data_IF_368464745580
#
_entry.id   IF_368464745580
#
_cell.length_a   1.000
_cell.length_b   1.000
_cell.length_c   1.000
_cell.angle_alpha   90.00
_cell.angle_beta   90.00
_cell.angle_gamma   90.00
#
_symmetry.space_group_name_H-M   'P 1'
#
loop_
_entity.id
_entity.type
_entity.pdbx_description
1 polymer ?
#
# COMPACT_ATOMS: atom_id res chain seq x y z
N UNK A 1 0.32 -5.45 -15.68
CA UNK A 1 -0.37 -4.47 -14.19
C UNK A 1 -0.07 -3.10 -13.95
N UNK A 2 -0.63 -2.41 -15.11
CA UNK A 2 0.01 -0.97 -14.94
C UNK A 2 -1.97 -0.44 -15.70
N UNK A 3 -2.44 -0.85 -15.37
CA UNK A 3 -3.97 0.09 -16.56
C UNK A 3 -5.17 0.62 -15.18
N UNK A 4 -5.83 1.70 -15.81
CA UNK A 4 -6.91 1.99 -15.04
C UNK A 4 -7.67 1.31 -14.87
N UNK A 5 -8.26 1.74 -13.70
CA UNK A 5 -9.66 1.12 -13.29
C UNK A 5 -9.63 0.08 -11.94
N UNK A 6 -8.35 -0.53 -11.36
CA UNK A 6 -8.09 -1.41 -10.30
C UNK A 6 -8.42 -0.27 -9.03
N UNK A 7 -8.58 -1.47 -8.01
CA UNK A 7 -8.97 -0.97 -6.23
C UNK A 7 -8.23 -1.70 -5.48
N UNK A 8 -8.32 -1.42 -4.28
CA UNK A 8 -7.47 -2.02 -3.28
C UNK A 8 -6.28 -2.42 -3.62
N UNK A 9 -5.39 -3.57 -3.42
CA UNK A 9 -4.34 -4.51 -3.55
C UNK A 9 -3.73 -4.52 -5.09
N UNK A 10 -4.88 -4.40 -5.91
CA UNK A 10 -4.22 -4.21 -7.00
C UNK A 10 -3.71 -3.09 -7.32
N UNK A 11 -4.36 -2.18 -7.11
CA UNK A 11 -3.85 -0.56 -7.27
C UNK A 11 -2.74 0.06 -6.69
N UNK A 12 -2.75 -0.14 -5.15
CA UNK A 12 -1.57 -0.08 -4.95
C UNK A 12 -0.35 -0.61 -5.22
N UNK A 13 -0.52 -2.27 -5.89
CA UNK A 13 0.70 -2.46 -6.80
C UNK A 13 0.97 -1.88 -7.81
N UNK A 14 0.25 -0.98 -8.38
CA UNK A 14 0.29 -0.73 -9.74
C UNK A 14 1.10 0.71 -8.95
N UNK A 15 1.40 1.38 -8.22
CA UNK A 15 2.26 2.14 -7.28
C UNK A 15 3.54 1.48 -7.37
N UNK A 16 3.25 0.64 -6.56
CA UNK A 16 4.72 0.11 -6.53
C UNK A 16 5.68 -0.48 -7.41
N UNK A 17 4.97 -0.72 -8.89
CA UNK A 17 5.74 -1.33 -9.87
C UNK A 17 6.29 -0.20 -10.32
N UNK A 18 5.33 0.97 -10.53
CA UNK A 18 6.34 2.32 -10.92
C UNK A 18 7.45 2.93 -10.34
N UNK A 19 7.17 2.78 -8.93
CA UNK A 19 8.20 3.27 -7.58
C UNK A 19 9.66 2.43 -7.98
N UNK A 20 9.19 0.87 -7.95
CA UNK A 20 10.44 0.09 -7.83
C UNK A 20 11.28 0.05 -9.64
N UNK A 21 10.25 0.20 -10.14
CA UNK A 21 10.40 0.37 -12.13
C UNK A 21 11.80 1.58 -11.84
N UNK A 22 11.26 2.64 -11.19
CA UNK A 22 11.96 3.95 -11.39
C UNK A 22 13.36 4.01 -10.78
N UNK A 23 13.02 3.42 -9.71
CA UNK A 23 14.50 3.18 -8.40
C UNK A 23 15.49 2.10 -8.99
N UNK A 24 14.91 1.36 -9.91
CA UNK A 24 15.65 -0.19 -10.06
C UNK A 24 16.04 0.50 -12.14
N UNK A 25 16.30 1.65 -12.77
CA UNK A 25 16.53 2.29 -13.27
C UNK A 25 15.83 2.36 -14.79
N UNK A 26 14.24 1.94 -14.87
CA UNK A 26 13.43 0.83 -15.65
C UNK A 26 12.49 2.14 -16.31
N UNK A 27 13.12 3.69 -16.02
CA UNK A 27 12.62 4.76 -16.30
C UNK A 27 12.17 4.71 -18.20
N UNK A 28 13.09 4.50 -19.01
CA UNK A 28 13.27 4.32 -20.20
C UNK A 28 12.08 3.21 -21.06
N UNK A 29 12.04 2.13 -20.20
CA UNK A 29 11.48 1.00 -20.69
C UNK A 29 10.20 1.03 -20.55
N UNK A 30 10.09 1.72 -18.97
CA UNK A 30 8.10 2.14 -18.38
C UNK A 30 7.64 2.85 -19.36
N UNK A 31 8.41 4.49 -19.62
CA UNK A 31 8.15 5.03 -21.07
C UNK A 31 7.81 4.55 -22.19
N UNK A 32 8.30 3.70 -22.67
CA UNK A 32 8.35 3.19 -23.88
C UNK A 32 7.08 2.27 -23.91
N UNK A 33 6.74 1.29 -23.22
CA UNK A 33 6.12 0.59 -22.73
C UNK A 33 4.36 1.21 -22.38
N UNK A 34 4.52 2.55 -22.20
CA UNK A 34 3.14 3.60 -21.50
C UNK A 34 3.09 3.92 -22.61
N UNK A 35 3.81 4.26 -23.64
CA UNK A 35 3.74 4.88 -25.39
C UNK A 35 2.63 3.73 -26.19
N UNK A 36 3.37 2.48 -26.34
CA UNK A 36 2.62 1.50 -26.74
C UNK A 36 1.38 0.88 -26.36
N UNK A 37 1.10 1.38 -24.83
CA UNK A 37 -0.06 1.01 -24.20
C UNK A 37 -0.71 2.45 -24.42
N UNK A 38 -0.80 3.20 -25.15
CA UNK A 38 -1.17 4.58 -24.65
C UNK A 38 -1.44 5.09 -23.81
N UNK A 39 -0.88 5.01 -22.82
CA UNK A 39 -0.89 5.38 -21.47
C UNK A 39 -0.49 7.32 -21.26
N UNK A 40 -0.98 7.66 -19.87
CA UNK A 40 -0.82 9.01 -19.78
C UNK A 40 0.80 9.10 -19.10
N UNK A 41 1.03 9.78 -18.82
CA UNK A 41 2.70 9.72 -18.42
C UNK A 41 2.90 9.30 -17.03
N UNK A 42 3.90 9.08 -16.86
CA UNK A 42 4.30 8.11 -15.19
C UNK A 42 3.83 8.39 -14.13
N UNK A 43 3.72 9.89 -14.25
CA UNK A 43 3.60 10.99 -13.25
C UNK A 43 2.33 11.24 -13.06
N UNK A 44 1.89 11.17 -14.26
CA UNK A 44 -0.52 11.22 -14.15
C UNK A 44 -0.60 10.32 -13.71
N UNK A 45 0.38 8.65 -14.21
CA UNK A 45 -0.84 7.86 -13.69
C UNK A 45 -0.62 8.04 -12.15
N UNK A 46 0.86 7.38 -11.57
CA UNK A 46 1.10 7.76 -10.25
C UNK A 46 -0.03 8.88 -9.56
N UNK A 47 -0.70 10.08 -9.62
CA UNK A 47 -1.04 10.58 -9.68
C UNK A 47 -2.59 10.36 -9.63
N UNK A 48 -3.17 9.68 -10.39
CA UNK A 48 -4.37 8.94 -10.54
C UNK A 48 -4.94 8.16 -9.61
N UNK A 49 -3.90 7.36 -9.80
CA UNK A 49 -3.30 6.23 -8.61
C UNK A 49 -3.74 6.55 -6.97
N UNK A 50 -3.14 7.09 -6.67
CA UNK A 50 -2.98 7.93 -5.30
C UNK A 50 -4.29 9.00 -5.00
N UNK A 51 -4.43 9.37 -6.23
CA UNK A 51 -6.24 10.06 -6.20
C UNK A 51 -6.73 8.86 -5.63
N UNK A 52 -6.93 7.45 -6.08
CA UNK A 52 -8.01 6.96 -6.17
C UNK A 52 -7.77 5.91 -4.56
N UNK A 53 -6.65 5.74 -4.55
CA UNK A 53 -6.18 5.21 -3.05
C UNK A 53 -6.75 6.00 -1.55
N UNK A 54 -6.43 7.56 -1.79
CA UNK A 54 -6.69 8.44 -0.72
C UNK A 54 -8.43 8.19 -0.75
N UNK A 55 -9.34 8.10 -1.86
CA UNK A 55 -10.48 8.05 -1.41
C UNK A 55 -11.01 6.53 -0.99
N UNK A 56 -10.50 5.48 -1.13
CA UNK A 56 -10.53 4.17 -0.72
C UNK A 56 -10.10 4.22 0.98
N UNK A 57 -8.79 4.49 1.18
CA UNK A 57 -8.30 5.46 2.48
C UNK A 57 -9.44 6.06 3.49
N UNK A 58 -10.16 7.21 3.01
CA UNK A 58 -11.00 7.37 3.38
C UNK A 58 -12.28 7.16 3.70
N UNK A 59 -12.57 5.89 2.31
CA UNK A 59 -13.61 5.30 2.80
C UNK A 59 -13.82 3.96 4.02
N UNK A 60 -12.55 3.53 4.15
CA UNK A 60 -12.13 2.23 5.20
C UNK A 60 -11.82 3.39 6.80
N UNK A 61 -11.24 4.83 6.72
CA UNK A 61 -11.38 5.30 8.07
C UNK A 61 -13.36 5.67 8.17
N UNK A 62 -14.10 5.96 7.25
CA UNK A 62 -15.00 6.29 7.69
C UNK A 62 -15.79 4.92 8.25
N UNK A 63 -15.37 3.94 7.68
CA UNK A 63 -16.02 2.46 8.00
C UNK A 63 -15.71 2.31 9.42
N UNK A 64 -14.58 2.81 10.27
CA UNK A 64 -13.86 2.58 11.81
C UNK A 64 -12.98 0.99 11.50
N UNK A 65 -11.91 1.87 10.26
CA UNK A 65 -10.73 1.00 10.18
C UNK A 65 -10.82 -0.40 10.03
N UNK A 66 -11.95 -1.51 9.72
CA UNK A 66 -12.12 -3.00 9.73
C UNK A 66 -10.56 -3.08 9.65
N UNK A 67 -10.84 -4.45 10.84
CA UNK A 67 -9.50 -5.11 10.51
C UNK A 67 -8.41 -5.69 9.56
N UNK A 68 -9.42 -5.98 8.87
CA UNK A 68 -9.26 -6.97 7.17
C UNK A 68 -9.00 -5.46 6.23
N UNK A 69 -8.76 -4.67 6.51
CA UNK A 69 -8.21 -3.56 5.48
C UNK A 69 -7.51 -2.29 6.12
N UNK A 70 -7.19 -2.98 7.38
CA UNK A 70 -5.68 -1.62 8.21
C UNK A 70 -4.55 -1.94 7.50
N UNK A 71 -3.73 -3.22 6.71
CA UNK A 71 -2.86 -3.32 6.06
C UNK A 71 -2.81 -2.48 4.46
N UNK A 72 -3.85 -3.07 4.01
CA UNK A 72 -3.93 -1.63 2.48
C UNK A 72 -4.21 -0.71 2.71
N UNK A 73 -4.30 0.18 3.98
CA UNK A 73 -4.67 1.06 4.18
C UNK A 73 -3.75 1.91 5.20
N UNK A 74 -2.48 1.00 5.34
CA UNK A 74 -0.51 1.63 5.82
C UNK A 74 -0.56 1.45 4.53
N UNK A 75 -0.64 0.36 3.56
CA UNK A 75 0.20 0.22 2.42
C UNK A 75 -0.37 1.35 1.36
N UNK A 76 -0.79 1.79 0.96
CA UNK A 76 -1.46 2.84 0.76
C UNK A 76 -1.12 4.40 1.57
N UNK A 77 -1.05 4.38 2.52
CA UNK A 77 -0.24 5.86 3.02
C UNK A 77 1.64 5.69 3.24
N UNK A 78 2.27 4.19 2.99
CA UNK A 78 2.93 3.94 2.70
C UNK A 78 3.65 4.08 1.17
N UNK A 79 3.27 3.66 0.41
CA UNK A 79 3.34 3.96 -1.00
C UNK A 79 2.81 5.83 -1.72
N UNK A 80 1.67 5.97 -1.99
CA UNK A 80 1.77 7.69 -2.12
C UNK A 80 2.44 8.52 -1.30
N UNK A 81 2.44 8.35 0.21
CA UNK A 81 3.41 8.97 1.44
C UNK A 81 4.69 9.17 0.67
N UNK A 82 5.50 8.24 -0.30
CA UNK A 82 6.67 8.49 -1.10
C UNK A 82 7.05 9.51 -1.84
N UNK A 83 5.26 8.96 -2.63
CA UNK A 83 5.41 10.20 -3.66
C UNK A 83 5.16 11.29 -3.19
N UNK A 84 4.90 11.97 -2.35
CA UNK A 84 4.45 13.29 -1.45
C UNK A 84 2.99 13.66 -1.06
N UNK A 85 2.25 12.61 -1.28
CA UNK A 85 0.49 12.61 -0.99
C UNK A 85 0.48 13.02 0.43
N UNK A 86 -0.03 14.18 0.89
CA UNK A 86 0.09 14.51 2.06
C UNK A 86 -1.41 14.23 3.34
N UNK A 87 -2.35 14.04 2.01
CA UNK A 87 -3.55 13.40 2.57
C UNK A 87 -3.56 12.46 3.15
N UNK A 88 -3.02 11.66 3.49
CA UNK A 88 -2.96 10.28 4.10
C UNK A 88 -2.12 10.53 5.93
N UNK A 89 -1.66 11.52 5.85
CA UNK A 89 -1.12 12.09 7.13
C UNK A 89 -2.12 12.86 8.14
N UNK A 90 -3.42 12.66 8.32
CA UNK A 90 -3.65 13.26 9.39
C UNK A 90 -3.59 12.54 10.95
N UNK A 91 -3.54 13.20 11.42
CA UNK A 91 -3.62 12.89 13.11
C UNK A 91 -4.67 11.59 13.49
N UNK A 92 -5.85 11.74 13.35
CA UNK A 92 -6.55 10.81 13.67
C UNK A 92 -6.20 9.45 13.30
N UNK A 93 -5.53 9.28 12.03
CA UNK A 93 -5.17 7.99 11.19
C UNK A 93 -3.81 7.71 11.81
N UNK A 94 -2.92 8.64 12.23
CA UNK A 94 -1.58 7.80 12.77
C UNK A 94 -2.12 7.26 14.32
N UNK A 95 -3.41 7.78 15.30
CA UNK A 95 -3.50 7.55 16.43
C UNK A 95 -4.00 6.25 15.87
N UNK A 96 -4.90 5.97 15.13
CA UNK A 96 -4.97 4.91 14.71
C UNK A 96 -4.09 3.49 14.49
N UNK A 97 -3.49 3.94 13.58
CA UNK A 97 -2.06 2.78 12.91
C UNK A 97 -1.43 2.75 14.30
N UNK A 98 -0.92 3.66 15.33
CA UNK A 98 -0.31 3.26 16.32
C UNK A 98 -1.41 2.29 17.29
N UNK A 99 -2.43 2.85 17.19
CA UNK A 99 -3.31 1.31 18.29
C UNK A 99 -3.28 -0.02 17.85
N UNK A 100 -2.80 -0.58 16.46
CA UNK A 100 -3.04 -1.73 15.63
C UNK A 100 -1.60 -2.23 16.09
N UNK A 101 -0.67 -1.59 17.13
CA UNK A 101 1.21 -2.21 16.87
C UNK A 101 0.88 -3.19 18.71
N UNK A 102 1.25 -4.44 18.62
CA UNK A 102 0.87 -5.16 19.28
C UNK A 102 2.21 -4.93 20.44
N UNK A 103 2.17 -4.24 21.73
CA UNK A 103 3.48 -3.68 22.43
C UNK A 103 4.07 -5.11 23.10
N UNK A 104 3.61 -6.03 23.30
CA UNK A 104 3.93 -7.50 23.45
C UNK A 104 5.04 -8.21 23.19
N UNK A 105 4.44 -8.51 21.47
CA UNK A 105 5.03 -9.15 20.38
C UNK A 105 6.15 -8.10 19.49
N UNK A 106 5.54 -6.80 19.65
CA UNK A 106 6.49 -5.34 18.92
C UNK A 106 6.14 -5.23 17.61
N UNK A 107 5.48 -5.66 17.30
CA UNK A 107 5.35 -5.62 15.35
C UNK A 107 3.61 -5.48 15.62
N UNK A 108 3.03 -5.52 14.24
CA UNK A 108 2.04 -5.52 13.46
C UNK A 108 1.26 -6.98 13.46
N UNK A 109 0.41 -7.23 14.26
CA UNK A 109 -0.54 -8.61 14.40
C UNK A 109 -1.91 -8.38 13.68
N UNK A 110 -2.58 -9.80 13.49
CA UNK A 110 -3.99 -9.85 13.23
C UNK A 110 -4.65 -10.84 12.05
N UNK A 111 -5.78 -10.99 11.99
CA UNK A 111 -5.88 -12.26 11.00
C UNK A 111 -5.02 -11.77 9.60
N UNK A 112 -4.41 -13.27 9.38
CA UNK A 112 -3.80 -13.64 8.33
C UNK A 112 -5.65 -13.72 7.05
N UNK A 113 -5.71 -12.56 6.35
CA UNK A 113 -6.81 -13.03 5.27
C UNK A 113 -5.95 -13.49 4.16
N UNK A 114 -6.12 -15.02 3.92
CA UNK A 114 -5.57 -16.09 2.89
C UNK A 114 -6.61 -15.52 1.73
N UNK A 115 -5.83 -15.24 0.53
CA UNK A 115 -6.85 -14.67 -1.16
C UNK A 115 -7.87 -15.83 -1.28
N UNK A 116 -7.09 -17.06 -0.46
CA UNK A 116 -8.27 -18.49 -0.76
C UNK A 116 -9.44 -18.15 -0.15
N UNK A 117 -10.19 -17.38 0.27
CA UNK A 117 -10.91 -16.95 0.72
C UNK A 117 -12.15 -15.98 -0.19
N UNK A 118 -11.18 -15.13 -0.96
CA UNK A 118 -12.30 -14.74 -2.07
C UNK A 118 -12.01 -16.39 -3.07
N UNK A 119 -13.30 -16.12 -3.35
CA UNK A 119 -13.73 -17.38 -4.31
C UNK A 119 -13.31 -17.73 -5.35
N UNK A 120 -12.00 -17.79 -5.91
CA UNK A 120 -11.02 -17.94 -6.84
C UNK A 120 -12.02 -19.67 -6.92
N UNK A 121 -12.37 -19.65 -8.61
CA UNK A 121 -12.10 -20.85 -9.48
C UNK A 121 -11.40 -21.86 -9.93
N UNK A 122 -10.91 -22.60 -8.87
CA UNK A 122 -9.72 -23.34 -9.17
C UNK A 122 -10.23 -24.28 -9.98
N UNK A 123 -9.40 -24.46 -11.36
CA UNK A 123 -9.57 -25.61 -12.43
C UNK A 123 -9.05 -26.58 -11.87
N UNK A 124 -10.28 -27.61 -12.12
CA UNK A 124 -10.19 -29.02 -11.69
C UNK A 124 -9.04 -29.38 -11.67
N UNK A 125 -7.71 -29.65 -12.48
CA UNK A 125 -6.48 -29.69 -11.96
C UNK A 125 -5.34 -29.19 -11.84
N UNK A 126 -4.77 -29.53 -10.94
CA UNK A 126 -3.34 -28.87 -10.21
C UNK A 126 -2.10 -29.13 -11.41
N UNK A 127 -1.56 -28.20 -12.42
CA UNK A 127 -0.16 -28.22 -12.99
C UNK A 127 0.60 -28.99 -12.11
N UNK A 128 1.66 -29.42 -12.76
CA UNK A 128 2.87 -30.10 -11.86
C UNK A 128 3.87 -28.97 -11.10
N UNK A 129 3.52 -27.59 -11.52
CA UNK A 129 4.27 -26.61 -10.88
C UNK A 129 3.10 -25.13 -10.72
N UNK A 130 2.49 -24.95 -10.04
CA UNK A 130 2.27 -24.35 -9.56
C UNK A 130 3.03 -23.22 -8.70
N UNK A 131 2.72 -21.70 -9.06
CA UNK A 131 3.02 -20.25 -8.66
C UNK A 131 2.19 -20.16 -7.53
N UNK A 132 2.91 -20.47 -6.06
CA UNK A 132 1.85 -19.97 -5.23
C UNK A 132 2.35 -18.32 -5.29
N UNK A 133 1.09 -17.33 -5.08
CA UNK A 133 1.19 -15.90 -4.85
C UNK A 133 1.68 -15.77 -3.62
N UNK A 134 2.27 -14.62 -3.41
CA UNK A 134 3.31 -14.57 -2.59
C UNK A 134 1.97 -13.93 -1.49
N UNK A 135 1.57 -14.19 -0.32
CA UNK A 135 0.56 -14.12 0.62
C UNK A 135 1.12 -13.43 1.66
N UNK A 136 0.62 -13.10 2.91
CA UNK A 136 1.02 -12.17 4.35
C UNK A 136 1.90 -13.86 4.74
N UNK A 137 2.72 -13.14 5.51
CA UNK A 137 3.70 -14.06 6.04
C UNK A 137 3.91 -14.11 7.26
N UNK A 138 2.76 -14.90 8.01
CA UNK A 138 3.17 -15.09 9.25
C UNK A 138 4.60 -15.25 9.67
N UNK A 139 5.25 -14.40 11.07
CA UNK A 139 6.07 -14.87 11.55
C UNK A 139 6.28 -15.69 13.09
N UNK A 140 7.75 -16.21 13.70
CA UNK A 140 7.05 -17.48 14.53
C UNK A 140 6.63 -16.24 16.04
N UNK A 141 6.61 -15.58 15.90
CA UNK A 141 6.32 -14.99 17.04
C UNK A 141 4.77 -14.63 16.74
N UNK A 142 3.63 -14.87 15.62
CA UNK A 142 2.92 -14.31 15.37
C UNK A 142 2.42 -12.61 14.70
N UNK A 143 3.43 -12.53 14.75
CA UNK A 143 3.97 -11.27 13.81
C UNK A 143 3.53 -11.07 12.02
N UNK A 144 2.87 -10.62 11.29
CA UNK A 144 2.50 -10.21 10.19
C UNK A 144 4.17 -9.90 9.22
N UNK A 145 4.50 -10.55 8.61
CA UNK A 145 5.97 -9.45 7.28
C UNK A 145 5.16 -8.40 6.84
N UNK A 146 4.10 -8.56 6.25
CA UNK A 146 3.95 -7.36 5.43
C UNK A 146 2.96 -6.66 5.72
N UNK A 147 2.33 -6.62 6.76
CA UNK A 147 1.74 -5.60 7.77
C UNK A 147 2.31 -4.82 8.46
N UNK A 148 3.48 -5.60 8.92
CA UNK A 148 4.28 -4.70 9.91
C UNK A 148 5.38 -4.04 9.06
N UNK A 149 5.78 -4.36 7.66
CA UNK A 149 6.38 -3.65 6.32
C UNK A 149 5.95 -2.86 5.84
N UNK A 150 4.38 -2.59 5.49
CA UNK A 150 3.54 -1.44 5.69
C UNK A 150 3.59 -0.02 6.68
N UNK A 151 3.26 -1.26 7.86
CA UNK A 151 3.26 0.20 9.17
C UNK A 151 4.48 0.80 9.07
N UNK A 152 5.74 0.08 9.21
CA UNK A 152 6.70 1.19 9.37
C UNK A 152 6.85 1.77 7.91
N UNK A 153 6.54 1.58 6.77
CA UNK A 153 6.75 2.66 5.95
C UNK A 153 5.36 4.10 5.59
N UNK A 154 4.71 3.38 6.19
CA UNK A 154 3.79 4.02 6.97
C UNK A 154 3.90 5.31 7.64
N UNK A 155 4.57 5.15 8.88
CA UNK A 155 4.80 5.72 10.14
C UNK A 155 6.32 6.08 9.78
N UNK A 156 7.25 6.16 9.09
CA UNK A 156 8.97 6.87 8.15
C UNK A 156 7.71 7.95 7.44
N UNK A 157 6.69 8.07 6.59
CA UNK A 157 6.51 9.15 5.86
C UNK A 157 5.40 10.36 6.82
N UNK A 158 5.12 9.68 7.75
CA UNK A 158 3.98 10.59 9.14
C UNK A 158 5.57 11.50 9.90
N UNK A 159 6.85 10.82 9.99
CA UNK A 159 7.86 11.25 10.99
C UNK A 159 8.33 12.47 9.39
N UNK A 160 8.82 12.03 8.01
CA UNK A 160 8.85 12.80 7.52
C UNK A 160 7.73 14.77 7.31
N UNK A 161 6.52 14.02 7.08
CA UNK A 161 5.68 14.86 7.04
C UNK A 161 5.58 16.17 8.26
N UNK A 162 5.39 15.26 9.44
CA UNK A 162 5.66 16.23 10.86
C UNK A 162 6.81 16.88 10.54
N UNK A 163 8.17 16.27 10.58
CA UNK A 163 9.29 16.85 10.21
C UNK A 163 9.62 18.17 9.24
N UNK A 164 8.61 18.17 7.71
CA UNK A 164 8.73 18.86 6.83
C UNK A 164 7.80 20.02 6.77
N UNK A 165 6.71 19.55 7.64
CA UNK A 165 5.38 20.49 7.54
C UNK A 165 4.85 21.04 8.61
N UNK A 166 4.45 19.96 9.62
CA UNK A 166 3.79 20.48 10.68
C UNK A 166 4.87 21.39 11.33
N UNK A 167 6.02 21.19 11.70
CA UNK A 167 6.75 21.66 12.28
C UNK A 167 7.40 23.18 11.65
N UNK A 168 7.34 23.34 10.29
CA UNK A 168 7.27 24.22 9.38
C UNK A 168 6.39 25.50 9.79
N UNK A 169 4.80 24.86 9.70
CA UNK A 169 4.02 25.46 9.77
C UNK A 169 3.40 26.33 10.83
N UNK A 170 3.95 25.67 12.33
CA UNK A 170 3.78 26.24 13.76
C UNK A 170 4.98 27.53 13.71
N UNK A 171 6.26 27.79 12.67
CA UNK A 171 7.28 28.86 12.68
C UNK A 171 6.53 30.31 12.12
N UNK A 172 5.30 29.59 11.55
CA UNK A 172 4.67 31.14 10.62
C UNK A 172 3.33 31.47 11.76
#
# INVERSE_FOLDING_TARGET
>A
MTEPGYNGYSLSHQVFYLQIGEQFGCLESMEWQRLLNRQPTLSKLSATFCFNMIREASLIYLNGFPEGRQDLFMEQAALCGMLGYREFFESNWLQAILSWYDEEKQCYTGRTIFETEVEYRMPTSKPEHYIVKREERPLANGCLCHRSTVAAGALVNYVRYILEWEAVASLK
#
